data_IF_278823326983
#
_entry.id   IF_278823326983
#
_cell.length_a   1.000
_cell.length_b   1.000
_cell.length_c   1.000
_cell.angle_alpha   90.00
_cell.angle_beta   90.00
_cell.angle_gamma   90.00
#
_symmetry.space_group_name_H-M   'P 1'
#
loop_
_entity.id
_entity.type
_entity.pdbx_description
1 polymer ?
#
# COMPACT_ATOMS: atom_id res chain seq x y z
N UNK A 1 -47.99 11.85 -36.03
CA UNK A 1 -46.97 12.85 -35.68
C UNK A 1 -46.00 11.36 -34.82
N UNK A 2 -45.34 10.84 -35.36
CA UNK A 2 -44.64 9.58 -34.39
C UNK A 2 -43.25 10.23 -33.19
N UNK A 3 -42.56 9.35 -32.59
CA UNK A 3 -41.72 9.69 -31.47
C UNK A 3 -42.52 9.64 -30.15
N UNK A 4 -41.39 8.90 -29.43
CA UNK A 4 -40.41 7.58 -29.13
C UNK A 4 -40.41 7.64 -27.36
N UNK A 5 -40.63 6.49 -26.89
CA UNK A 5 -40.59 6.18 -25.56
C UNK A 5 -39.57 6.30 -24.98
N UNK A 6 -39.44 6.85 -23.62
CA UNK A 6 -37.83 6.99 -23.26
C UNK A 6 -37.15 5.85 -22.67
N UNK A 7 -36.11 5.77 -23.77
CA UNK A 7 -35.15 4.60 -23.49
C UNK A 7 -34.44 4.66 -22.01
N UNK A 8 -34.77 3.31 -21.27
CA UNK A 8 -33.88 3.27 -20.38
C UNK A 8 -32.32 3.43 -20.56
N UNK A 9 -31.82 3.83 -19.65
CA UNK A 9 -30.34 3.83 -19.65
C UNK A 9 -29.80 2.19 -19.90
N UNK A 10 -28.59 2.22 -20.74
CA UNK A 10 -28.41 0.98 -21.05
C UNK A 10 -27.51 1.01 -19.78
N UNK A 11 -27.56 -0.87 -19.57
CA UNK A 11 -26.95 -1.41 -18.21
C UNK A 11 -25.28 -0.69 -18.70
N UNK A 12 -24.74 -0.16 -17.62
CA UNK A 12 -23.35 -0.02 -17.47
C UNK A 12 -22.58 -1.46 -17.62
N UNK A 13 -21.44 -1.36 -18.29
CA UNK A 13 -20.58 -2.78 -18.74
C UNK A 13 -20.48 -3.35 -17.52
N UNK A 14 -20.68 -4.30 -16.68
CA UNK A 14 -20.06 -4.90 -15.95
C UNK A 14 -18.76 -5.29 -15.70
N UNK A 15 -17.84 -4.29 -15.81
CA UNK A 15 -16.06 -4.04 -16.02
C UNK A 15 -16.08 -5.35 -14.70
N UNK A 16 -15.32 -6.47 -15.53
CA UNK A 16 -14.56 -7.22 -15.28
C UNK A 16 -13.79 -6.42 -14.27
N UNK A 17 -14.22 -6.91 -13.18
CA UNK A 17 -13.23 -6.50 -11.95
C UNK A 17 -12.17 -7.50 -11.97
N UNK A 18 -10.82 -7.46 -12.40
CA UNK A 18 -9.69 -8.38 -12.28
C UNK A 18 -9.19 -8.23 -11.04
N UNK A 19 -9.84 -9.22 -9.71
CA UNK A 19 -9.31 -8.91 -8.65
C UNK A 19 -8.16 -8.45 -8.22
N UNK A 20 -7.10 -9.24 -9.00
CA UNK A 20 -5.76 -9.04 -8.77
C UNK A 20 -5.21 -7.62 -9.40
N UNK A 21 -6.00 -6.88 -10.14
CA UNK A 21 -5.34 -5.27 -10.51
C UNK A 21 -6.13 -4.87 -9.16
N UNK A 22 -7.00 -4.96 -8.65
CA UNK A 22 -7.25 -4.01 -7.39
C UNK A 22 -6.60 -4.52 -5.73
N UNK A 23 -6.34 -5.49 -5.72
CA UNK A 23 -4.94 -6.21 -4.86
C UNK A 23 -4.04 -6.05 -4.75
N UNK A 24 -3.58 -5.73 -5.69
CA UNK A 24 -1.81 -5.27 -5.96
C UNK A 24 -2.02 -3.50 -5.61
N UNK A 25 -3.37 -2.69 -6.53
CA UNK A 25 -3.37 -1.38 -6.22
C UNK A 25 -3.67 -1.29 -4.42
N UNK A 26 -4.01 -2.08 -3.74
CA UNK A 26 -4.50 -1.97 -2.17
C UNK A 26 -3.10 -1.96 -1.26
N UNK A 27 -2.41 -2.86 -1.88
CA UNK A 27 -0.49 -2.40 -1.37
C UNK A 27 -0.14 -1.73 -1.82
N UNK A 28 -0.18 -1.03 -3.03
CA UNK A 28 0.70 -0.09 -3.97
C UNK A 28 0.11 1.46 -2.83
N UNK A 29 -1.74 1.19 -2.54
CA UNK A 29 -2.08 2.55 -1.34
C UNK A 29 -1.39 2.27 0.39
N UNK A 30 -0.70 0.61 0.54
CA UNK A 30 -0.54 0.76 2.11
C UNK A 30 0.89 0.98 1.94
N UNK A 31 1.68 0.77 1.03
CA UNK A 31 3.07 1.28 0.83
C UNK A 31 3.19 2.77 0.99
N UNK A 32 2.69 3.27 0.18
CA UNK A 32 2.28 4.67 0.53
C UNK A 32 1.84 5.18 1.73
N UNK A 33 0.90 4.90 2.81
CA UNK A 33 0.55 5.26 3.59
C UNK A 33 2.12 4.57 4.88
N UNK A 34 2.57 3.80 4.81
CA UNK A 34 3.36 3.01 5.43
C UNK A 34 4.51 4.26 5.04
N UNK A 35 4.67 4.83 3.89
CA UNK A 35 6.17 5.99 3.70
C UNK A 35 5.52 7.49 5.13
N UNK A 36 4.12 6.88 4.54
CA UNK A 36 3.60 8.49 5.27
C UNK A 36 3.91 8.50 7.29
N UNK A 37 3.26 7.46 7.31
CA UNK A 37 3.42 6.86 8.90
C UNK A 37 4.97 7.04 9.27
N UNK A 38 5.86 7.08 8.28
CA UNK A 38 7.41 6.91 8.34
C UNK A 38 8.14 8.39 8.97
N UNK A 39 7.51 9.02 7.76
CA UNK A 39 7.86 10.64 7.48
C UNK A 39 6.96 11.35 8.68
N UNK A 40 6.09 11.11 9.26
CA UNK A 40 5.58 11.48 10.46
C UNK A 40 5.91 10.66 11.53
N UNK A 41 6.86 9.76 11.83
CA UNK A 41 7.60 9.33 12.78
C UNK A 41 9.18 9.84 12.67
N UNK A 42 9.54 9.92 11.77
CA UNK A 42 10.70 10.85 11.55
C UNK A 42 10.87 12.54 11.72
N UNK A 43 9.63 13.34 11.69
CA UNK A 43 9.17 14.50 11.79
C UNK A 43 9.13 14.85 13.17
N UNK A 44 8.61 13.71 14.04
CA UNK A 44 8.50 13.90 15.78
C UNK A 44 10.21 13.94 16.23
N UNK A 45 10.85 13.03 15.55
CA UNK A 45 12.22 12.91 15.63
C UNK A 45 12.97 14.38 15.66
N UNK A 46 12.81 14.81 14.48
CA UNK A 46 13.68 15.83 14.13
C UNK A 46 12.76 17.40 14.83
N UNK A 47 12.11 17.11 15.46
CA UNK A 47 11.41 18.67 15.93
C UNK A 47 10.20 18.90 15.18
N UNK A 48 10.04 18.88 14.08
CA UNK A 48 9.43 19.46 12.66
C UNK A 48 7.39 18.85 13.38
N UNK A 49 6.87 18.02 14.30
CA UNK A 49 6.18 17.67 14.85
C UNK A 49 6.24 17.63 16.28
N UNK A 50 5.72 18.17 17.09
CA UNK A 50 5.83 18.72 18.22
C UNK A 50 5.97 16.74 18.70
N UNK A 51 7.07 16.44 19.63
CA UNK A 51 7.17 14.97 20.08
C UNK A 51 6.30 14.77 21.40
N UNK A 52 5.77 13.19 21.02
CA UNK A 52 4.67 12.93 22.14
C UNK A 52 5.67 11.22 21.85
N UNK A 53 5.67 10.79 23.14
CA UNK A 53 6.56 9.22 23.42
C UNK A 53 5.55 8.24 23.06
N UNK A 54 4.38 8.29 23.49
CA UNK A 54 3.27 7.17 22.66
C UNK A 54 3.02 6.95 21.47
N UNK A 55 3.24 8.06 20.99
CA UNK A 55 2.13 8.22 19.63
C UNK A 55 3.81 7.30 19.26
N UNK A 56 4.75 8.23 19.61
CA UNK A 56 6.24 7.61 18.63
C UNK A 56 6.53 6.06 18.79
N UNK A 57 6.58 5.50 19.67
CA UNK A 57 6.81 4.01 20.29
C UNK A 57 5.98 3.37 19.30
N UNK A 58 4.40 3.83 19.45
CA UNK A 58 2.70 2.87 18.97
C UNK A 58 3.87 3.07 17.32
N UNK A 59 3.69 4.45 16.80
CA UNK A 59 4.03 4.29 15.17
C UNK A 59 5.55 2.99 14.86
N UNK A 60 6.32 3.42 15.96
CA UNK A 60 7.52 2.45 15.61
C UNK A 60 7.24 1.22 15.77
N UNK A 61 6.69 0.80 16.45
CA UNK A 61 6.32 -0.67 16.14
C UNK A 61 5.30 -1.34 15.09
N UNK A 62 4.09 -0.35 14.86
CA UNK A 62 3.01 -0.50 13.97
C UNK A 62 4.00 -0.91 12.08
N UNK A 63 4.81 0.39 12.06
CA UNK A 63 5.88 0.49 10.88
C UNK A 63 6.53 -0.60 10.43
N UNK A 64 7.46 -1.33 11.92
CA UNK A 64 8.08 -2.51 11.55
C UNK A 64 7.26 -3.88 11.30
N UNK A 65 6.24 -3.79 12.20
CA UNK A 65 5.52 -4.95 12.07
C UNK A 65 4.62 -4.76 10.19
N UNK A 66 4.39 -3.96 9.76
CA UNK A 66 3.51 -3.53 8.55
C UNK A 66 4.60 -3.90 7.64
N UNK A 67 6.23 -3.15 7.77
CA UNK A 67 7.08 -3.43 6.42
C UNK A 67 7.47 -5.17 6.29
N UNK A 68 7.31 -5.83 7.37
CA UNK A 68 7.76 -7.48 7.57
C UNK A 68 6.27 -8.07 6.67
N UNK A 69 5.27 -7.49 6.99
CA UNK A 69 4.08 -7.90 6.34
C UNK A 69 4.01 -7.70 4.96
N UNK A 70 4.34 -6.46 4.32
CA UNK A 70 4.46 -6.23 3.27
C UNK A 70 5.32 -7.14 2.33
N UNK A 71 6.80 -7.44 3.14
CA UNK A 71 7.68 -7.66 2.36
C UNK A 71 7.49 -9.46 2.31
N UNK A 72 6.92 -10.09 3.14
CA UNK A 72 6.28 -10.91 3.24
C UNK A 72 5.36 -11.50 1.78
N UNK A 73 4.03 -10.45 2.12
CA UNK A 73 3.26 -10.36 0.98
C UNK A 73 4.06 -10.67 -0.13
N UNK A 74 4.50 -9.38 -0.33
CA UNK A 74 5.50 -9.52 -1.91
C UNK A 74 6.05 -10.58 -2.50
N UNK A 75 6.98 -11.20 -1.36
CA UNK A 75 7.60 -12.58 -1.57
C UNK A 75 6.60 -13.84 -2.36
N UNK A 76 5.51 -13.65 -1.39
CA UNK A 76 4.40 -14.50 -1.89
C UNK A 76 3.70 -14.59 -3.16
N UNK A 77 3.69 -13.03 -3.46
CA UNK A 77 3.06 -12.75 -4.24
C UNK A 77 2.92 -13.59 -5.62
N UNK A 78 1.90 -14.48 -6.02
CA UNK A 78 1.79 -15.09 -7.18
C UNK A 78 2.50 -15.41 -8.60
N UNK A 79 1.76 -14.07 -9.11
CA UNK A 79 2.26 -12.83 -10.47
C UNK A 79 3.95 -12.46 -10.19
N UNK A 80 4.57 -12.97 -11.26
CA UNK A 80 5.90 -12.53 -11.19
C UNK A 80 6.69 -10.95 -11.29
N UNK A 81 5.56 -10.49 -12.29
CA UNK A 81 5.53 -8.97 -12.78
C UNK A 81 5.13 -8.24 -11.67
N UNK A 82 3.95 -8.34 -11.00
CA UNK A 82 3.09 -7.58 -9.89
C UNK A 82 4.41 -7.73 -8.62
N UNK A 83 4.86 -8.80 -8.76
CA UNK A 83 5.77 -8.99 -7.66
C UNK A 83 6.96 -8.07 -7.31
N UNK A 84 7.65 -8.01 -8.84
CA UNK A 84 9.08 -6.89 -8.93
C UNK A 84 8.29 -5.91 -8.94
N UNK A 85 7.27 -5.12 -9.85
CA UNK A 85 6.55 -3.88 -9.43
C UNK A 85 7.00 -3.58 -7.98
N UNK A 86 5.62 -4.32 -7.45
CA UNK A 86 5.41 -4.11 -5.98
C UNK A 86 6.59 -4.13 -5.06
N UNK A 87 8.14 -5.11 -5.23
CA UNK A 87 9.39 -4.78 -4.77
C UNK A 87 9.73 -3.46 -4.92
N UNK A 88 9.90 -3.02 -6.17
CA UNK A 88 10.43 -1.62 -6.34
C UNK A 88 9.84 -0.56 -5.78
N UNK A 89 8.54 -0.94 -6.09
CA UNK A 89 7.66 -0.02 -5.30
C UNK A 89 8.12 0.64 -3.70
N UNK A 90 7.94 -0.52 -3.38
CA UNK A 90 8.48 -0.98 -1.70
C UNK A 90 10.01 -0.29 -1.00
N UNK A 91 10.90 -0.58 -2.07
CA UNK A 91 12.18 -0.28 -2.08
C UNK A 91 12.32 1.18 -2.60
N UNK A 92 12.12 1.67 -3.52
CA UNK A 92 11.93 3.47 -3.66
C UNK A 92 11.15 4.12 -2.71
N UNK A 93 10.16 3.60 -2.13
CA UNK A 93 9.44 4.87 -1.16
C UNK A 93 9.90 4.05 0.93
N UNK A 94 10.31 3.10 0.93
CA UNK A 94 10.69 2.66 1.98
C UNK A 94 11.83 1.97 2.70
N UNK A 95 12.85 2.01 0.96
CA UNK A 95 13.96 1.43 1.66
C UNK A 95 14.31 0.13 1.81
N UNK A 96 15.04 -0.63 2.27
CA UNK A 96 15.83 -2.04 1.93
C UNK A 96 14.14 -3.20 2.84
N UNK A 97 13.92 -3.70 2.09
CA UNK A 97 12.93 -4.85 2.03
C UNK A 97 13.71 -6.02 3.63
N UNK A 98 13.10 -6.43 4.64
CA UNK A 98 13.78 -6.61 5.79
C UNK A 98 13.43 -8.23 4.99
N UNK A 99 13.97 -9.42 5.25
CA UNK A 99 13.74 -11.05 5.27
C UNK A 99 12.89 -11.68 6.02
N UNK A 100 12.25 -12.88 5.64
CA UNK A 100 11.02 -13.41 6.37
C UNK A 100 11.07 -12.96 7.97
N UNK A 101 12.50 -13.53 8.61
CA UNK A 101 12.53 -13.17 9.72
C UNK A 101 13.14 -11.54 10.34
N UNK A 102 12.53 -11.14 9.11
CA UNK A 102 12.07 -9.24 9.43
C UNK A 102 13.91 -9.13 9.88
N UNK A 103 14.96 -9.52 9.21
CA UNK A 103 16.42 -8.90 9.12
C UNK A 103 16.42 -8.51 8.15
N UNK A 104 17.05 -7.45 8.18
CA UNK A 104 17.16 -6.27 6.87
C UNK A 104 18.86 -6.62 6.63
N UNK A 105 19.04 -7.01 5.44
CA UNK A 105 20.52 -7.63 4.96
C UNK A 105 20.76 -6.80 3.59
#
# INVERSE_FOLDING_TARGET
MSQQPGGAPPPLPLTIINPQVNMRRAYEVGIINLRISIDRRQAMADGTLPFDLEEFEELSEQIWDTRVMFANQIRGWANPRDRLILAFFYHMLIGSMPDADGVIR
#
